data_IF_323325730066
#
_entry.id   IF_323325730066
#
_cell.length_a   1.000
_cell.length_b   1.000
_cell.length_c   1.000
_cell.angle_alpha   90.00
_cell.angle_beta   90.00
_cell.angle_gamma   90.00
#
_symmetry.space_group_name_H-M   'P 1'
#
loop_
_entity.id
_entity.type
_entity.pdbx_description
1 polymer ?
#
# COMPACT_ATOMS: atom_id res chain seq x y z
N UNK A 1 -19.68 -32.93 48.10
CA UNK A 1 -18.13 -32.53 47.23
C UNK A 1 -18.48 -32.21 45.60
N UNK A 2 -19.10 -31.51 45.04
CA UNK A 2 -18.73 -31.53 43.41
C UNK A 2 -17.82 -31.02 43.23
N UNK A 3 -16.74 -31.40 42.60
CA UNK A 3 -15.64 -31.14 42.02
C UNK A 3 -16.42 -30.27 40.53
N UNK A 4 -16.24 -29.06 40.61
CA UNK A 4 -16.24 -28.36 39.22
C UNK A 4 -14.80 -28.43 38.49
N UNK A 5 -15.49 -28.65 37.48
CA UNK A 5 -14.45 -29.05 35.91
C UNK A 5 -13.38 -27.73 36.18
N UNK A 6 -11.86 -28.09 36.53
CA UNK A 6 -10.70 -27.14 36.49
C UNK A 6 -10.90 -26.15 35.09
N UNK A 7 -10.87 -24.93 34.68
CA UNK A 7 -11.06 -24.51 33.44
C UNK A 7 -10.27 -25.15 32.65
N UNK A 8 -10.79 -25.29 31.39
CA UNK A 8 -10.09 -26.09 30.35
C UNK A 8 -8.23 -25.33 30.19
N UNK A 9 -7.81 -25.90 30.14
CA UNK A 9 -6.58 -25.54 29.75
C UNK A 9 -6.50 -25.29 28.17
N UNK A 10 -6.82 -24.35 27.72
CA UNK A 10 -6.63 -23.87 26.31
C UNK A 10 -5.34 -23.65 26.42
N UNK A 11 -4.91 -24.29 25.04
CA UNK A 11 -3.23 -24.76 24.69
C UNK A 11 -2.38 -23.18 23.55
N UNK A 12 -2.25 -21.98 24.39
CA UNK A 12 -1.78 -21.25 23.84
C UNK A 12 -1.06 -21.08 22.60
N UNK A 13 -1.22 -21.19 21.08
CA UNK A 13 -0.58 -21.67 20.12
C UNK A 13 -0.04 -20.08 20.11
N UNK A 14 -0.47 -18.81 19.98
CA UNK A 14 0.31 -17.57 19.27
C UNK A 14 -0.75 -16.52 20.15
N UNK A 15 -0.79 -14.91 20.21
CA UNK A 15 -1.35 -14.14 20.79
C UNK A 15 -0.43 -12.99 19.92
N UNK A 16 -1.76 -12.02 19.18
CA UNK A 16 -1.06 -10.53 18.57
C UNK A 16 -2.30 -9.41 18.63
N UNK A 17 -1.78 -8.45 18.88
CA UNK A 17 -2.43 -7.09 19.02
C UNK A 17 -3.23 -6.68 17.56
N UNK A 18 -4.02 -6.88 17.26
CA UNK A 18 -4.91 -6.17 15.87
C UNK A 18 -5.34 -4.78 15.58
N UNK A 19 -5.42 -4.46 16.98
CA UNK A 19 -5.48 -2.61 17.09
C UNK A 19 -4.13 -2.15 18.12
N UNK A 20 -4.57 -1.20 18.81
CA UNK A 20 -4.01 -0.79 19.80
C UNK A 20 -3.68 -1.71 20.83
N UNK A 21 -2.71 -1.92 21.61
CA UNK A 21 -2.33 -2.77 22.48
C UNK A 21 -3.14 -2.49 23.86
N UNK A 22 -3.55 -3.23 24.35
CA UNK A 22 -4.69 -3.60 25.08
C UNK A 22 -6.60 -2.99 24.77
N UNK A 23 -6.31 -3.00 23.36
CA UNK A 23 -7.92 -2.64 22.76
C UNK A 23 -8.40 -4.00 22.40
N UNK A 24 -7.57 -4.52 21.37
CA UNK A 24 -8.22 -5.72 20.30
C UNK A 24 -6.71 -6.76 20.38
N UNK A 25 -7.05 -7.62 20.79
CA UNK A 25 -6.29 -9.09 20.84
C UNK A 25 -6.93 -10.35 19.87
N UNK A 26 -6.22 -10.58 19.57
CA UNK A 26 -6.39 -12.29 18.62
C UNK A 26 -5.66 -13.77 19.45
N UNK A 27 -5.95 -13.95 19.81
CA UNK A 27 -5.73 -15.46 20.67
C UNK A 27 -6.03 -16.53 20.29
N UNK A 28 -4.54 -17.58 19.17
CA UNK A 28 -4.74 -18.80 18.71
C UNK A 28 -4.67 -19.76 19.65
N UNK A 29 -5.39 -20.77 19.70
CA UNK A 29 -5.21 -21.94 21.29
C UNK A 29 -5.88 -23.57 20.33
N UNK A 30 -5.46 -24.34 20.92
CA UNK A 30 -5.89 -25.64 21.00
C UNK A 30 -7.31 -25.77 21.74
N UNK A 31 -8.60 -26.30 21.02
CA UNK A 31 -9.41 -27.11 22.66
C UNK A 31 -10.10 -27.92 21.85
N UNK A 32 -9.70 -28.72 22.73
CA UNK A 32 -10.21 -30.36 22.31
C UNK A 32 -10.28 -30.40 21.04
N UNK A 33 -8.62 -30.37 20.27
CA UNK A 33 -7.69 -30.78 19.48
C UNK A 33 -8.23 -30.25 18.15
N UNK A 34 -8.79 -29.02 18.28
CA UNK A 34 -8.99 -28.26 17.17
C UNK A 34 -8.24 -27.13 17.30
N UNK A 35 -8.12 -26.23 16.12
CA UNK A 35 -7.73 -25.01 16.45
C UNK A 35 -8.55 -23.84 16.20
N UNK A 36 -8.25 -22.65 17.45
CA UNK A 36 -9.53 -22.16 17.43
C UNK A 36 -8.94 -20.81 17.62
N UNK A 37 -9.47 -19.41 17.27
CA UNK A 37 -8.93 -18.25 17.23
C UNK A 37 -10.10 -17.32 18.10
N UNK A 38 -9.53 -17.30 19.13
CA UNK A 38 -10.36 -15.43 19.82
C UNK A 38 -10.18 -14.96 19.69
N UNK A 39 -11.01 -13.66 19.61
CA UNK A 39 -11.03 -12.35 18.85
C UNK A 39 -11.80 -11.34 19.96
N UNK A 40 -10.93 -10.68 20.68
CA UNK A 40 -11.62 -9.77 21.28
C UNK A 40 -11.12 -8.25 21.69
N UNK A 41 -12.50 -7.53 21.90
CA UNK A 41 -12.05 -5.95 21.79
C UNK A 41 -13.05 -5.64 22.89
N UNK A 42 -12.14 -4.55 23.91
CA UNK A 42 -12.21 -4.23 24.95
C UNK A 42 -11.71 -3.24 25.17
N UNK A 43 -12.68 -1.91 24.87
CA UNK A 43 -12.35 -0.76 25.24
C UNK A 43 -11.89 -0.23 26.34
N UNK A 44 -10.41 1.06 26.57
CA UNK A 44 -10.18 1.29 28.13
C UNK A 44 -11.77 1.59 29.03
N UNK A 45 -11.46 1.35 30.18
CA UNK A 45 -12.23 1.74 31.35
C UNK A 45 -13.65 1.38 31.19
N UNK A 46 -13.80 0.45 30.25
CA UNK A 46 -15.48 -0.14 29.95
C UNK A 46 -15.71 -1.41 30.14
N UNK A 47 -16.81 -2.02 30.67
CA UNK A 47 -17.34 -2.84 31.11
C UNK A 47 -18.03 -4.08 29.93
N UNK A 48 -17.65 -2.63 28.28
CA UNK A 48 -18.15 -3.56 27.58
C UNK A 48 -16.90 -4.24 26.24
N UNK A 49 -17.44 -5.26 25.88
CA UNK A 49 -16.48 -6.20 25.11
C UNK A 49 -17.85 -6.60 23.95
N UNK A 50 -16.62 -6.73 22.85
CA UNK A 50 -16.99 -7.28 21.77
C UNK A 50 -16.19 -8.94 21.94
N UNK A 51 -16.52 -10.08 21.68
CA UNK A 51 -15.95 -11.32 21.78
C UNK A 51 -16.65 -12.23 20.33
N UNK A 52 -15.60 -12.68 19.91
CA UNK A 52 -16.11 -13.88 18.92
C UNK A 52 -15.23 -14.83 18.26
N UNK A 53 -15.41 -16.08 18.45
CA UNK A 53 -14.40 -17.27 18.24
C UNK A 53 -14.32 -17.19 16.12
N UNK A 54 -13.23 -17.53 16.11
CA UNK A 54 -13.22 -18.29 14.51
C UNK A 54 -12.62 -19.38 14.27
N UNK A 55 -12.77 -20.24 13.12
CA UNK A 55 -11.87 -21.67 12.79
C UNK A 55 -10.48 -20.78 11.93
N UNK A 56 -9.50 -21.36 11.63
CA UNK A 56 -8.59 -21.02 10.80
C UNK A 56 -9.35 -20.66 9.37
N UNK A 57 -10.20 -21.12 9.22
CA UNK A 57 -11.20 -21.20 7.84
C UNK A 57 -11.77 -19.93 7.44
N UNK A 58 -12.72 -19.40 8.85
CA UNK A 58 -13.30 -18.64 8.45
C UNK A 58 -12.31 -17.37 8.77
N UNK A 59 -11.44 -17.56 9.97
CA UNK A 59 -10.42 -16.26 10.20
C UNK A 59 -9.76 -15.82 8.19
N UNK A 60 -8.64 -16.84 7.42
CA UNK A 60 -8.95 -16.49 6.44
C UNK A 60 -9.91 -16.00 5.77
N UNK A 61 -10.86 -15.93 5.86
CA UNK A 61 -12.24 -15.45 4.99
C UNK A 61 -12.79 -14.26 4.78
N UNK A 62 -12.52 -13.97 6.72
CA UNK A 62 -12.57 -12.51 7.09
C UNK A 62 -11.48 -11.77 6.72
N UNK A 63 -10.36 -11.97 7.06
CA UNK A 63 -8.99 -11.17 6.67
C UNK A 63 -9.10 -11.34 4.56
N UNK A 64 -9.62 -11.67 4.65
CA UNK A 64 -9.71 -12.04 2.47
C UNK A 64 -11.09 -10.48 2.31
N UNK A 65 -11.88 -10.40 3.32
CA UNK A 65 -12.90 -9.72 3.42
C UNK A 65 -12.40 -8.22 3.84
N UNK A 66 -11.67 -8.16 4.41
CA UNK A 66 -11.13 -6.86 5.67
C UNK A 66 -10.26 -6.20 4.27
N UNK A 67 -9.12 -6.85 3.51
CA UNK A 67 -8.23 -6.42 2.71
C UNK A 67 -9.03 -5.93 1.61
N UNK A 68 -10.22 -6.69 0.69
CA UNK A 68 -11.06 -6.36 -0.35
C UNK A 68 -11.85 -4.63 -0.03
N UNK A 69 -12.54 -4.60 1.30
CA UNK A 69 -12.83 -3.64 1.76
C UNK A 69 -11.94 -2.56 1.96
N UNK A 70 -10.88 -2.94 2.02
CA UNK A 70 -9.69 -1.49 2.34
C UNK A 70 -9.45 -1.68 1.03
N UNK A 71 -9.19 -2.11 -0.32
CA UNK A 71 -8.78 -1.76 -1.23
C UNK A 71 -10.13 -0.80 -1.81
N UNK A 72 -11.29 -1.43 -1.83
CA UNK A 72 -12.12 -0.62 -1.93
C UNK A 72 -12.06 0.83 -1.41
N UNK A 73 -12.35 0.97 -0.18
CA UNK A 73 -12.30 2.43 0.90
C UNK A 73 -10.98 3.46 0.30
N UNK A 74 -10.08 2.17 -0.47
CA UNK A 74 -8.58 3.23 -0.43
C UNK A 74 -8.66 3.83 -2.24
N UNK A 75 -9.01 2.98 -3.05
CA UNK A 75 -9.49 3.78 -3.90
C UNK A 75 -10.60 4.66 -4.43
N UNK A 76 -11.79 4.58 -3.05
CA UNK A 76 -13.03 5.59 -3.06
C UNK A 76 -12.13 6.72 -2.46
N UNK A 77 -10.78 7.38 -2.38
CA UNK A 77 -10.40 8.79 -1.84
C UNK A 77 -9.30 9.38 -3.21
N UNK A 78 -9.45 8.28 -4.68
CA UNK A 78 -9.09 8.84 -5.24
C UNK A 78 -9.41 9.82 -6.57
N UNK A 79 -9.83 10.96 -5.77
CA UNK A 79 -10.77 12.09 -5.83
C UNK A 79 -9.75 12.73 -6.84
N UNK A 80 -10.91 14.04 -8.36
CA UNK A 80 -9.80 14.70 -9.20
C UNK A 80 -9.53 15.16 -8.45
N UNK A 81 -9.58 15.74 -7.23
CA UNK A 81 -8.55 16.96 -6.22
C UNK A 81 -7.46 15.97 -5.87
N UNK A 82 -7.42 14.81 -5.82
CA UNK A 82 -6.41 13.59 -5.84
C UNK A 82 -5.22 14.25 -6.91
N UNK A 83 -5.80 13.75 -7.80
CA UNK A 83 -5.44 13.47 -9.43
C UNK A 83 -4.78 14.84 -9.74
N UNK A 84 -5.57 15.76 -9.69
CA UNK A 84 -5.08 17.14 -9.81
C UNK A 84 -3.65 17.43 -9.13
N UNK A 85 -3.61 16.91 -8.07
CA UNK A 85 -2.79 17.36 -6.92
C UNK A 85 -1.37 16.68 -7.75
N UNK A 86 -1.48 15.52 -7.90
CA UNK A 86 -0.23 14.35 -8.14
C UNK A 86 0.10 14.59 -9.25
N UNK A 87 -0.78 15.16 -10.85
CA UNK A 87 -0.07 15.45 -11.77
C UNK A 87 0.60 16.69 -11.72
N UNK A 88 0.27 17.60 -10.82
CA UNK A 88 0.91 18.90 -10.57
C UNK A 88 2.08 18.75 -10.06
N UNK A 89 2.37 18.13 -9.03
CA UNK A 89 3.26 17.93 -8.33
C UNK A 89 4.33 17.14 -8.17
N UNK A 90 3.78 15.54 -8.83
CA UNK A 90 4.71 14.71 -8.66
C UNK A 90 4.91 13.96 -10.30
N UNK A 91 3.84 14.19 -10.78
CA UNK A 91 3.68 13.25 -11.88
C UNK A 91 2.70 14.22 -13.33
N UNK A 92 4.20 15.33 -13.90
CA UNK A 92 3.48 16.17 -14.99
C UNK A 92 3.46 15.23 -15.81
N UNK A 93 2.25 15.65 -16.87
CA UNK A 93 1.90 14.88 -18.26
C UNK A 93 1.09 13.73 -17.94
N UNK A 94 1.33 13.04 -16.56
CA UNK A 94 0.63 12.02 -16.78
C UNK A 94 -1.44 12.07 -16.71
N UNK A 95 -1.91 11.09 -17.40
CA UNK A 95 -3.49 11.09 -17.23
C UNK A 95 -3.98 10.70 -16.14
N UNK A 96 -5.39 10.68 -16.20
CA UNK A 96 -6.06 10.18 -14.92
C UNK A 96 -5.80 8.62 -14.59
N UNK A 97 -6.09 7.82 -15.69
CA UNK A 97 -5.78 6.47 -15.24
C UNK A 97 -4.66 6.15 -15.35
N UNK A 98 -3.38 6.87 -15.66
CA UNK A 98 -2.15 6.64 -15.43
C UNK A 98 -1.61 6.65 -13.60
N UNK A 99 -2.04 8.02 -13.50
CA UNK A 99 -1.99 8.11 -12.16
C UNK A 99 -3.15 7.17 -11.05
N UNK A 100 -4.13 6.35 -11.65
CA UNK A 100 -5.09 5.73 -10.78
C UNK A 100 -4.33 4.38 -10.92
N UNK A 101 -3.44 3.98 -11.60
CA UNK A 101 -2.89 3.28 -11.95
C UNK A 101 -1.47 2.60 -10.84
N UNK A 102 -0.78 3.62 -10.68
CA UNK A 102 -0.02 4.03 -9.90
C UNK A 102 -0.14 3.97 -8.34
N UNK A 103 -1.00 4.43 -8.15
CA UNK A 103 -1.76 4.64 -6.54
C UNK A 103 -2.42 3.58 -6.70
N UNK A 104 -2.77 2.83 -7.29
CA UNK A 104 -3.33 1.60 -6.69
C UNK A 104 -2.03 0.44 -6.76
N UNK A 105 -0.79 0.52 -7.58
CA UNK A 105 0.28 -0.02 -7.28
C UNK A 105 1.04 0.07 -5.93
N UNK A 106 0.91 1.20 -5.60
CA UNK A 106 1.43 1.79 -4.18
C UNK A 106 0.84 1.08 -3.04
N UNK A 107 -0.52 1.92 -3.35
CA UNK A 107 -1.42 0.98 -2.02
C UNK A 107 -1.36 -0.60 -2.32
N UNK A 108 -1.32 -1.37 -3.10
CA UNK A 108 -1.06 -2.79 -3.04
C UNK A 108 0.62 -3.27 -2.50
N UNK A 109 1.57 -2.48 -2.92
CA UNK A 109 2.87 -2.36 -2.55
C UNK A 109 2.74 -2.53 -0.69
N UNK A 110 2.60 -1.27 -0.34
CA UNK A 110 2.35 -0.50 1.59
C UNK A 110 0.98 -1.29 2.39
N UNK A 111 0.50 -1.91 1.34
CA UNK A 111 -0.82 -2.23 2.03
C UNK A 111 -1.89 -1.32 2.29
N UNK A 112 -1.79 -0.19 1.59
CA UNK A 112 -2.67 0.88 1.99
C UNK A 112 -1.30 1.81 1.91
N UNK A 113 -2.23 2.85 2.06
CA UNK A 113 -1.85 4.48 2.64
C UNK A 113 -2.36 5.56 2.64
N UNK A 114 -2.08 6.60 3.89
CA UNK A 114 -3.20 7.61 4.08
C UNK A 114 -2.71 8.53 3.06
N UNK A 115 -3.90 9.66 3.50
CA UNK A 115 -3.36 10.99 2.80
C UNK A 115 -3.36 11.97 3.53
N UNK A 116 -2.21 12.95 3.29
CA UNK A 116 -1.69 13.86 4.48
C UNK A 116 -3.64 14.74 5.26
N UNK A 117 -4.15 15.26 3.87
CA UNK A 117 -5.91 15.74 3.92
C UNK A 117 -6.43 15.02 2.81
N UNK A 118 -7.61 14.91 2.98
CA UNK A 118 -8.85 15.10 1.89
C UNK A 118 -8.27 15.69 0.51
N UNK A 119 -7.82 14.93 -0.65
CA UNK A 119 -7.30 14.93 -1.98
C UNK A 119 -5.83 15.41 -1.74
N UNK A 120 -5.06 14.87 -0.89
CA UNK A 120 -3.57 15.56 -0.74
C UNK A 120 -2.94 14.37 -0.50
N UNK A 121 -2.17 14.10 -1.45
CA UNK A 121 -1.02 12.82 -1.61
C UNK A 121 0.19 13.30 -0.11
N UNK A 122 0.53 12.53 0.73
CA UNK A 122 1.84 12.34 1.51
C UNK A 122 3.16 12.94 0.24
N UNK A 123 3.85 14.23 1.02
CA UNK A 123 5.18 13.97 -0.09
C UNK A 123 5.93 13.00 -0.16
N UNK A 124 5.78 12.10 1.09
CA UNK A 124 6.88 10.66 0.72
C UNK A 124 6.52 9.58 -0.20
N UNK A 125 5.11 9.63 -0.49
CA UNK A 125 4.19 8.49 -0.98
C UNK A 125 4.30 9.31 -2.61
N UNK A 126 4.30 10.35 -2.88
CA UNK A 126 4.76 11.20 -4.06
C UNK A 126 5.27 11.22 -4.51
N UNK A 127 6.45 11.47 -3.77
CA UNK A 127 8.11 11.22 -4.23
C UNK A 127 8.67 9.68 -4.71
N UNK A 128 7.87 8.88 -4.26
CA UNK A 128 8.12 7.66 -4.43
C UNK A 128 7.04 7.34 -5.89
N UNK A 129 6.17 7.57 -6.44
CA UNK A 129 5.17 7.75 -7.37
C UNK A 129 6.07 8.17 -8.59
N UNK A 130 6.97 9.46 -8.28
CA UNK A 130 7.82 10.32 -9.29
C UNK A 130 9.17 9.35 -9.58
N UNK A 131 9.87 8.84 -8.75
CA UNK A 131 10.99 7.86 -8.43
C UNK A 131 10.59 6.68 -9.13
N UNK A 132 9.59 5.76 -9.13
CA UNK A 132 8.83 4.89 -10.32
C UNK A 132 8.54 5.53 -11.40
N UNK A 133 8.38 6.55 -11.71
CA UNK A 133 7.90 6.58 -13.61
C UNK A 133 8.90 6.90 -13.74
N UNK A 134 10.12 7.62 -13.05
CA UNK A 134 11.43 8.30 -14.06
C UNK A 134 12.08 6.58 -13.83
N UNK A 135 12.27 5.92 -13.22
CA UNK A 135 12.82 4.38 -13.23
C UNK A 135 12.42 3.58 -14.21
N UNK A 136 10.89 3.43 -14.78
CA UNK A 136 10.20 3.00 -15.98
C UNK A 136 10.50 3.33 -17.08
N UNK A 137 10.95 4.64 -17.37
CA UNK A 137 11.22 5.19 -18.47
C UNK A 137 12.89 5.00 -18.61
N UNK A 138 13.77 4.92 -17.44
CA UNK A 138 15.15 4.71 -17.63
C UNK A 138 15.04 3.45 -18.03
N UNK A 139 14.46 2.73 -17.08
CA UNK A 139 14.27 1.23 -18.28
C UNK A 139 14.09 1.09 -19.54
N UNK A 140 12.83 1.25 -19.76
CA UNK A 140 12.59 1.37 -21.26
C UNK A 140 13.37 1.89 -22.03
N UNK A 141 14.44 3.39 -22.12
CA UNK A 141 15.21 3.82 -22.87
C UNK A 141 16.00 2.87 -22.92
N UNK A 142 16.75 2.00 -21.30
CA UNK A 142 18.04 1.24 -21.95
C UNK A 142 17.39 -0.09 -22.57
N UNK A 143 16.10 -0.60 -22.53
CA UNK A 143 16.08 -1.97 -23.59
C UNK A 143 15.37 -1.21 -24.79
N UNK A 144 14.84 -0.09 -25.43
CA UNK A 144 15.34 0.41 -26.53
C UNK A 144 16.61 0.67 -27.61
N UNK A 145 17.43 1.14 -26.45
CA UNK A 145 19.01 1.37 -27.19
C UNK A 145 19.47 -0.12 -27.23
N UNK A 146 19.23 -1.02 -26.25
CA UNK A 146 19.73 -2.61 -26.12
C UNK A 146 19.26 -3.32 -27.18
N UNK A 147 17.75 -2.81 -27.82
CA UNK A 147 17.37 -3.96 -28.73
C UNK A 147 17.75 -2.86 -30.19
N UNK A 148 18.62 -2.05 -30.49
CA UNK A 148 18.76 -0.89 -31.41
C UNK A 148 19.89 -1.46 -31.34
N UNK A 149 20.87 -2.19 -30.45
CA UNK A 149 21.95 -2.40 -31.12
C UNK A 149 22.75 -0.76 -30.65
N UNK A 150 22.71 -0.16 -30.42
CA UNK A 150 23.39 1.47 -30.20
C UNK A 150 24.59 1.38 -29.51
N UNK A 151 25.39 1.83 -29.55
CA UNK A 151 26.57 1.44 -28.23
C UNK A 151 26.49 2.79 -27.88
N UNK A 152 26.85 2.67 -26.22
CA UNK A 152 26.92 4.02 -25.72
C UNK A 152 27.52 5.37 -25.79
N UNK A 153 28.76 5.29 -26.64
CA UNK A 153 29.16 6.31 -26.83
C UNK A 153 28.00 7.01 -28.10
N UNK A 154 27.31 6.10 -29.21
CA UNK A 154 26.60 6.98 -30.28
C UNK A 154 24.98 7.77 -29.25
N UNK A 155 24.63 7.07 -27.86
CA UNK A 155 23.67 7.83 -27.30
C UNK A 155 24.00 8.59 -26.40
N UNK A 156 25.40 9.02 -25.99
CA UNK A 156 25.62 9.99 -25.44
C UNK A 156 26.14 11.06 -26.38
N UNK A 157 26.57 10.79 -27.43
CA UNK A 157 26.53 11.71 -28.59
C UNK A 157 25.25 12.46 -29.42
N UNK A 158 24.02 11.73 -28.98
CA UNK A 158 22.73 11.90 -29.61
C UNK A 158 22.25 13.04 -28.33
N UNK A 159 22.28 12.35 -27.13
CA UNK A 159 21.83 13.28 -25.90
C UNK A 159 22.71 15.34 -25.88
N UNK A 160 23.85 15.17 -26.23
CA UNK A 160 25.16 15.94 -26.45
C UNK A 160 24.07 17.27 -27.15
N UNK A 161 23.62 16.41 -28.70
CA UNK A 161 22.99 17.09 -29.33
C UNK A 161 21.99 17.57 -29.05
N UNK A 162 20.71 16.94 -28.60
CA UNK A 162 19.64 17.27 -27.89
C UNK A 162 20.00 18.41 -26.91
N UNK A 163 20.71 18.05 -25.76
CA UNK A 163 21.13 19.30 -24.85
C UNK A 163 21.43 20.72 -25.46
N UNK A 164 22.29 20.20 -26.63
CA UNK A 164 22.93 21.70 -27.50
C UNK A 164 22.00 22.59 -27.93
N UNK A 165 20.12 21.91 -28.79
CA UNK A 165 19.29 22.22 -29.46
C UNK A 165 18.42 22.58 -28.17
N UNK A 166 18.14 22.12 -27.21
CA UNK A 166 17.36 22.46 -25.78
C UNK A 166 18.34 24.11 -25.68
N UNK A 167 19.36 24.24 -25.27
CA UNK A 167 19.89 25.23 -25.06
C UNK A 167 20.09 26.49 -25.89
N UNK A 168 19.67 26.43 -27.23
CA UNK A 168 19.39 27.34 -28.46
C UNK A 168 18.35 27.66 -28.42
N UNK A 169 17.91 26.89 -28.20
CA UNK A 169 15.42 27.65 -27.85
C UNK A 169 15.41 28.08 -26.56
N UNK A 170 16.15 27.96 -25.64
CA UNK A 170 16.33 28.49 -24.68
C UNK A 170 16.70 30.36 -24.74
N UNK A 171 18.43 30.04 -25.42
CA UNK A 171 18.50 31.36 -25.85
C UNK A 171 18.18 32.13 -26.59
N UNK A 172 16.92 31.25 -27.74
CA UNK A 172 16.38 32.47 -28.78
C UNK A 172 15.35 32.40 -28.30
N UNK A 173 14.68 32.11 -27.49
CA UNK A 173 13.39 32.35 -26.61
C UNK A 173 13.53 33.52 -25.29
N UNK A 174 14.81 34.24 -24.65
CA UNK A 174 15.09 35.04 -23.85
C UNK A 174 15.38 36.09 -24.85
#
# INVERSE_FOLDING_TARGET
MVTLPEPDKREIITRAPFLTEGIGEMVAHLLHGDARIDVLIKPFETDMYASFDLVPKEARRLAAELVRIADVAQQAMWTPKLLAHVRERYLPGATDAEIVERLNRLAERDGGFELMKPGMLHPEDGYTLRSQAHGEVVDRVAGVVSEAGVTLGELESVVADLRKIQRAEIEDAS
#
